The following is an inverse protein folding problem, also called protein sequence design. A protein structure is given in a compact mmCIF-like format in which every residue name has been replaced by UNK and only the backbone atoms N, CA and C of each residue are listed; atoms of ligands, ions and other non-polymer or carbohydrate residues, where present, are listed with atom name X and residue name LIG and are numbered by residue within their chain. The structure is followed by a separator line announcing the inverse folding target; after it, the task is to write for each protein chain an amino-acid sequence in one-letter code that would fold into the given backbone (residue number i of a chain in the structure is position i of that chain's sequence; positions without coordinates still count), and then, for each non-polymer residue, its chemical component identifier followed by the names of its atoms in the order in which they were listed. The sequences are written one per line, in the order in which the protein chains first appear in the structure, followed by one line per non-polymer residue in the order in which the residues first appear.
data_IF_906838506949
#
_entry.id   IF_906838506949
#
_cell.length_a   1.000
_cell.length_b   1.000
_cell.length_c   1.000
_cell.angle_alpha   90.00
_cell.angle_beta   90.00
_cell.angle_gamma   90.00
#
_symmetry.space_group_name_H-M   'P 1'
#
loop_
_entity.id
_entity.type
_entity.pdbx_description
1 polymer ?
#
# COMPACT_ATOMS: atom_id res chain seq x y z
N UNK A 1 -28.70 -35.28 -14.41
CA UNK A 1 -28.25 -33.87 -14.54
C UNK A 1 -26.64 -33.66 -13.97
N UNK A 2 -25.87 -33.45 -15.06
CA UNK A 2 -24.64 -32.81 -15.00
C UNK A 2 -24.70 -31.61 -14.49
N UNK A 3 -23.97 -31.58 -13.28
CA UNK A 3 -23.25 -30.19 -12.40
C UNK A 3 -22.53 -29.58 -13.30
N UNK A 4 -22.24 -28.69 -13.90
CA UNK A 4 -21.28 -28.20 -14.37
C UNK A 4 -20.40 -27.19 -13.43
N UNK A 5 -19.21 -27.77 -13.29
CA UNK A 5 -18.31 -27.77 -12.17
C UNK A 5 -18.35 -25.65 -12.25
N UNK A 6 -18.70 -25.64 -11.07
CA UNK A 6 -18.16 -23.79 -11.03
C UNK A 6 -16.89 -23.44 -10.83
N UNK A 7 -16.91 -22.83 -12.14
CA UNK A 7 -15.51 -22.36 -12.52
C UNK A 7 -15.10 -21.37 -11.30
N UNK A 8 -14.30 -21.48 -10.37
CA UNK A 8 -14.02 -20.75 -9.41
C UNK A 8 -13.12 -19.29 -10.60
N UNK A 9 -13.52 -18.16 -9.78
CA UNK A 9 -13.06 -16.57 -10.43
C UNK A 9 -11.63 -16.60 -10.47
N UNK A 10 -10.84 -17.08 -11.49
CA UNK A 10 -9.35 -17.17 -11.22
C UNK A 10 -8.54 -16.40 -10.86
N UNK A 11 -9.67 -14.75 -10.50
CA UNK A 11 -8.55 -13.51 -11.16
C UNK A 11 -8.13 -13.54 -9.65
N UNK A 12 -6.65 -12.76 -9.96
CA UNK A 12 -5.86 -12.65 -8.66
C UNK A 12 -6.75 -11.69 -7.70
N UNK A 13 -6.64 -11.54 -6.04
CA UNK A 13 -7.26 -11.14 -5.08
C UNK A 13 -5.82 -10.23 -4.72
N UNK A 14 -5.73 -9.19 -4.89
CA UNK A 14 -5.00 -8.21 -4.43
C UNK A 14 -5.38 -7.22 -3.08
N UNK A 15 -4.54 -6.96 -1.91
CA UNK A 15 -5.03 -6.18 -0.89
C UNK A 15 -4.33 -4.99 -0.91
N UNK A 16 -5.18 -4.09 -1.10
CA UNK A 16 -4.30 -2.69 -0.87
C UNK A 16 -4.59 -2.19 0.71
N UNK A 17 -3.59 -2.98 1.47
CA UNK A 17 -3.75 -2.83 2.76
C UNK A 17 -2.75 -1.26 3.14
N UNK A 18 -3.48 -0.47 4.00
CA UNK A 18 -2.53 1.11 4.22
C UNK A 18 -3.61 1.83 5.39
N UNK A 19 -3.96 3.37 5.17
CA UNK A 19 -4.09 4.06 5.63
C UNK A 19 -5.04 5.05 4.75
N UNK A 20 -5.20 6.38 5.11
CA UNK A 20 -6.24 7.26 4.34
C UNK A 20 -5.44 7.19 2.51
N UNK A 21 -4.50 6.97 2.35
CA UNK A 21 -3.95 6.95 1.23
C UNK A 21 -4.77 5.65 0.57
N UNK A 22 -4.44 4.87 0.67
CA UNK A 22 -5.37 3.47 0.08
C UNK A 22 -7.14 3.33 0.44
N UNK A 23 -7.38 4.54 1.54
CA UNK A 23 -8.51 3.85 1.84
C UNK A 23 -9.38 5.29 0.81
N UNK A 24 -9.08 5.98 0.70
CA UNK A 24 -9.49 7.41 -0.24
C UNK A 24 -10.02 8.01 0.27
N UNK A 25 -9.43 8.52 1.48
CA UNK A 25 -9.98 10.00 2.02
C UNK A 25 -10.37 11.05 1.88
N UNK A 26 -11.81 11.15 1.51
CA UNK A 26 -12.42 12.73 0.80
C UNK A 26 -12.33 12.54 -0.40
N UNK A 27 -12.30 11.09 -1.15
CA UNK A 27 -12.82 10.98 -2.51
C UNK A 27 -14.16 10.05 -2.69
N UNK A 28 -14.12 10.18 -3.75
CA UNK A 28 -15.68 9.06 -4.17
C UNK A 28 -14.97 7.57 -4.11
N UNK A 29 -15.57 6.83 -3.83
CA UNK A 29 -15.42 5.48 -3.90
C UNK A 29 -14.57 4.88 -5.46
N UNK A 30 -15.15 5.21 -6.19
CA UNK A 30 -14.58 5.64 -7.84
C UNK A 30 -13.43 5.83 -8.17
N UNK A 31 -13.12 6.78 -7.24
CA UNK A 31 -11.59 7.49 -7.28
C UNK A 31 -10.54 7.19 -6.24
N UNK A 32 -10.97 6.45 -5.54
CA UNK A 32 -10.20 5.52 -4.84
C UNK A 32 -8.53 5.02 -5.40
N UNK A 33 -7.60 4.74 -4.63
CA UNK A 33 -6.35 3.97 -4.88
C UNK A 33 -6.99 2.23 -5.33
N UNK A 34 -7.25 1.97 -4.96
CA UNK A 34 -7.83 0.28 -5.01
C UNK A 34 -8.74 0.61 -6.21
N UNK A 35 -9.90 0.83 -6.45
CA UNK A 35 -10.63 1.01 -7.69
C UNK A 35 -9.94 1.55 -8.41
N UNK A 36 -9.23 2.68 -8.87
CA UNK A 36 -8.09 2.96 -10.31
C UNK A 36 -7.08 1.62 -10.17
N UNK A 37 -6.47 1.73 -9.39
CA UNK A 37 -5.62 0.46 -9.31
C UNK A 37 -6.44 -1.05 -10.14
N UNK A 38 -7.91 -1.49 -10.25
CA UNK A 38 -8.05 -2.34 -10.35
C UNK A 38 -8.45 -2.07 -12.20
N UNK A 39 -8.92 -1.17 -12.28
CA UNK A 39 -9.58 -0.01 -13.76
C UNK A 39 -8.03 0.03 -14.53
N UNK A 40 -6.42 0.00 -13.92
CA UNK A 40 -5.55 0.22 -14.72
C UNK A 40 -5.03 -1.22 -15.09
N UNK A 41 -5.01 -1.73 -13.89
CA UNK A 41 -4.77 -3.47 -14.62
C UNK A 41 -5.54 -4.10 -15.33
N UNK A 42 -7.05 -3.94 -15.45
CA UNK A 42 -8.16 -4.08 -16.39
C UNK A 42 -7.55 -3.63 -17.95
N UNK A 43 -7.48 -2.31 -17.97
CA UNK A 43 -6.42 -1.64 -19.08
C UNK A 43 -5.23 -2.60 -19.55
N UNK A 44 -4.30 -3.10 -18.75
CA UNK A 44 -3.08 -3.88 -18.51
C UNK A 44 -3.25 -4.99 -19.31
N UNK A 45 -4.29 -5.76 -19.47
CA UNK A 45 -4.91 -7.10 -19.76
C UNK A 45 -4.98 -8.11 -18.46
N UNK A 46 -4.91 -7.46 -17.43
CA UNK A 46 -5.35 -8.40 -16.00
C UNK A 46 -5.79 -8.00 -15.71
N UNK A 47 -7.38 -9.05 -15.37
CA UNK A 47 -8.73 -8.90 -14.92
C UNK A 47 -8.26 -9.64 -13.22
N UNK A 48 -7.75 -8.38 -12.63
CA UNK A 48 -8.05 -8.90 -11.06
C UNK A 48 -9.29 -8.40 -10.25
N UNK A 49 -8.71 -8.58 -9.09
CA UNK A 49 -10.14 -8.05 -8.06
C UNK A 49 -8.91 -6.80 -6.58
N UNK A 50 -9.34 -5.74 -6.05
CA UNK A 50 -8.39 -5.14 -5.88
C UNK A 50 -9.36 -5.02 -4.46
N UNK A 51 -9.20 -5.36 -3.31
CA UNK A 51 -9.67 -4.99 -1.71
C UNK A 51 -8.79 -4.24 -1.35
N UNK A 52 -9.82 -3.32 -0.81
CA UNK A 52 -9.65 -1.79 0.09
C UNK A 52 -9.65 -2.55 1.38
N UNK A 53 -8.41 -2.54 1.87
CA UNK A 53 -8.34 -2.38 3.65
C UNK A 53 -7.52 -1.51 4.08
N UNK A 54 -7.65 -0.15 3.31
CA UNK A 54 -7.50 1.22 4.10
C UNK A 54 -7.78 1.43 5.30
N UNK A 55 -7.35 1.74 6.42
CA UNK A 55 -8.22 2.63 7.74
C UNK A 55 -7.58 4.20 7.41
N UNK A 56 -8.51 5.17 7.43
CA UNK A 56 -7.69 6.40 7.84
C UNK A 56 -7.44 6.70 8.68
N UNK A 57 -6.11 7.28 8.50
CA UNK A 57 -5.81 7.72 10.39
C UNK A 57 -4.66 6.28 10.98
N UNK A 58 -4.43 5.20 10.19
CA UNK A 58 -4.04 4.27 10.74
C UNK A 58 -2.57 4.64 10.95
N UNK A 59 -1.70 3.62 12.11
CA UNK A 59 -0.24 3.95 12.14
C UNK A 59 -0.03 2.54 11.99
N UNK A 60 1.49 2.04 11.94
CA UNK A 60 1.76 1.34 11.47
C UNK A 60 1.44 -0.29 12.89
N UNK A 61 1.08 0.32 13.92
CA UNK A 61 0.91 -0.31 15.43
C UNK A 61 -0.76 -0.63 14.97
N UNK A 62 -1.81 0.24 14.94
CA UNK A 62 -2.92 0.16 13.75
C UNK A 62 -2.76 -0.97 13.31
N UNK A 63 -2.04 -0.58 11.93
CA UNK A 63 -1.92 -2.03 10.67
C UNK A 63 -1.53 -3.23 11.17
N UNK A 64 -1.21 -3.34 12.31
CA UNK A 64 -0.26 -4.83 12.71
C UNK A 64 -1.56 -5.39 13.20
N UNK A 65 -2.14 -4.74 14.13
CA UNK A 65 -3.29 -5.11 14.80
C UNK A 65 -4.45 -5.78 14.14
N UNK A 66 -4.53 -5.34 13.23
CA UNK A 66 -5.62 -5.62 11.99
C UNK A 66 -5.49 -6.67 11.61
N UNK A 67 -4.35 -7.07 11.29
CA UNK A 67 -3.39 -7.37 10.23
C UNK A 67 -4.22 -8.69 9.54
N UNK A 68 -4.89 -9.44 10.71
CA UNK A 68 -5.27 -11.27 10.62
C UNK A 68 -6.71 -11.05 10.57
N UNK A 69 -7.50 -10.15 10.33
CA UNK A 69 -8.79 -9.89 10.34
C UNK A 69 -9.51 -9.38 8.86
N UNK A 70 -8.27 -8.40 8.68
CA UNK A 70 -8.53 -7.50 7.32
C UNK A 70 -8.03 -7.92 5.89
N UNK A 71 -7.59 -9.42 6.19
CA UNK A 71 -7.05 -10.27 4.93
C UNK A 71 -8.07 -11.21 4.43
N UNK A 72 -8.71 -10.99 3.30
CA UNK A 72 -9.40 -12.32 3.24
C UNK A 72 -9.28 -13.54 2.97
N UNK A 73 -9.74 -14.96 2.68
CA UNK A 73 -9.33 -16.27 3.00
C UNK A 73 -8.20 -16.34 1.85
N UNK A 74 -8.16 -15.60 0.39
CA UNK A 74 -7.53 -15.66 -0.51
C UNK A 74 -7.00 -14.49 -0.79
N UNK A 75 -5.65 -14.49 -0.75
CA UNK A 75 -4.57 -13.07 -1.22
C UNK A 75 -3.46 -13.49 -1.94
N UNK A 76 -3.61 -12.77 -3.36
CA UNK A 76 -2.32 -13.31 -4.46
C UNK A 76 -1.58 -12.45 -4.00
N UNK A 77 -1.62 -11.02 -3.69
CA UNK A 77 -0.73 -9.94 -3.29
C UNK A 77 -1.42 -8.78 -1.96
N UNK A 78 -0.29 -8.65 -1.29
CA UNK A 78 -0.64 -7.02 -0.76
C UNK A 78 0.06 -6.28 -0.90
N UNK A 79 -0.37 -4.77 -0.97
CA UNK A 79 -0.08 -3.68 -1.31
C UNK A 79 0.07 -3.01 -0.16
N UNK A 80 1.22 -3.29 0.60
CA UNK A 80 1.43 -2.64 2.08
C UNK A 80 2.42 -1.00 2.07
N UNK A 81 1.19 -0.08 2.49
CA UNK A 81 1.40 1.36 2.27
C UNK A 81 1.13 1.73 3.74
N UNK A 82 1.44 1.52 4.88
CA UNK A 82 1.64 2.23 5.81
C UNK A 82 2.48 2.83 6.35
N UNK A 83 2.63 3.68 7.59
CA UNK A 83 3.93 4.90 8.12
C UNK A 83 3.49 5.87 7.63
N UNK A 84 2.97 6.84 6.85
CA UNK A 84 2.61 8.09 7.21
C UNK A 84 1.98 8.76 8.24
N UNK A 85 1.13 8.03 8.97
CA UNK A 85 0.55 8.51 10.09
C UNK A 85 1.72 8.71 11.42
N UNK A 86 2.84 7.69 11.04
CA UNK A 86 3.68 7.20 12.23
C UNK A 86 4.51 8.47 11.82
N UNK A 87 5.30 9.04 10.29
CA UNK A 87 5.84 10.03 10.58
C UNK A 87 5.32 11.30 10.74
N UNK A 88 3.85 11.42 10.61
CA UNK A 88 3.02 12.97 10.67
C UNK A 88 3.21 13.19 12.36
N UNK A 89 3.06 11.45 13.23
CA UNK A 89 3.03 12.27 14.66
C UNK A 89 4.35 12.00 15.47
N UNK A 90 4.97 11.67 14.41
CA UNK A 90 6.71 12.00 14.86
C UNK A 90 6.85 10.45 16.04
N UNK A 91 6.61 9.60 15.28
CA UNK A 91 6.34 8.40 16.48
C UNK A 91 7.89 7.55 15.88
N UNK A 92 8.55 7.45 17.02
CA UNK A 92 10.13 6.64 16.93
C UNK A 92 10.12 5.53 15.53
N UNK A 93 11.09 5.88 14.81
CA UNK A 93 11.40 4.82 13.56
C UNK A 93 11.84 3.59 13.87
N UNK A 94 12.17 3.35 15.44
CA UNK A 94 12.49 2.23 15.57
C UNK A 94 10.61 1.31 16.02
N UNK A 95 10.16 2.11 16.02
CA UNK A 95 8.66 1.46 16.65
C UNK A 95 8.10 1.19 15.26
N UNK A 96 8.02 1.92 14.44
CA UNK A 96 7.64 1.89 13.23
C UNK A 96 8.20 0.30 12.46
N UNK A 97 9.77 0.73 12.64
CA UNK A 97 10.29 -0.67 11.79
C UNK A 97 9.25 -1.83 12.46
N UNK A 98 9.78 -1.82 13.71
CA UNK A 98 9.30 -2.96 14.62
C UNK A 98 8.14 -3.62 14.24
N UNK A 99 6.94 -2.53 13.97
CA UNK A 99 5.66 -2.85 13.41
C UNK A 99 5.52 -3.54 12.33
N UNK A 100 6.47 -2.87 10.80
CA UNK A 100 6.29 -2.80 9.75
C UNK A 100 7.39 -4.63 9.75
N UNK A 101 8.52 -4.61 9.98
CA UNK A 101 8.54 -5.87 10.18
C UNK A 101 7.82 -7.28 11.01
N UNK A 102 6.96 -6.88 11.75
CA UNK A 102 6.22 -8.19 12.22
C UNK A 102 5.02 -8.24 11.19
N UNK A 103 4.50 -7.17 10.55
CA UNK A 103 3.20 -7.30 9.45
C UNK A 103 4.68 -8.03 8.46
N UNK A 104 5.53 -7.55 8.03
CA UNK A 104 6.31 -8.57 6.40
C UNK A 104 6.36 -9.87 7.14
N UNK A 105 6.90 -9.97 8.31
CA UNK A 105 7.17 -11.59 8.87
C UNK A 105 5.64 -12.24 8.91
N UNK A 106 4.66 -12.11 9.20
CA UNK A 106 3.42 -12.51 9.07
C UNK A 106 3.02 -12.94 7.86
N UNK A 107 3.18 -11.85 6.84
CA UNK A 107 3.29 -11.84 5.74
C UNK A 107 3.96 -13.22 4.68
N UNK A 108 5.08 -13.02 5.15
CA UNK A 108 5.86 -14.25 4.66
C UNK A 108 5.47 -15.93 5.33
N UNK A 109 5.01 -15.59 6.63
CA UNK A 109 5.01 -16.57 6.98
C UNK A 109 3.63 -17.78 6.09
N UNK A 110 2.94 -16.63 5.42
CA UNK A 110 1.57 -17.44 5.08
C UNK A 110 1.72 -17.23 3.70
N UNK A 111 3.30 -17.03 2.79
CA UNK A 111 3.77 -16.88 1.89
C UNK A 111 2.77 -16.55 1.00
N UNK A 112 2.62 -14.63 0.99
CA UNK A 112 1.87 -13.78 0.64
C UNK A 112 2.47 -12.88 0.00
N UNK A 113 2.93 -12.91 -1.42
CA UNK A 113 3.90 -12.05 -1.73
C UNK A 113 3.52 -10.49 -1.46
N UNK A 114 4.26 -9.69 -1.22
CA UNK A 114 3.92 -8.03 -0.95
C UNK A 114 4.73 -7.08 -2.17
N UNK A 115 4.14 -6.46 -2.12
CA UNK A 115 4.34 -4.95 -3.19
C UNK A 115 4.68 -4.03 -1.67
N UNK A 116 5.77 -3.77 -1.34
CA UNK A 116 6.47 -2.54 -0.15
C UNK A 116 6.25 -1.39 -0.67
N UNK A 117 5.19 -0.41 -0.03
CA UNK A 117 5.90 0.81 -0.24
C UNK A 117 6.89 1.23 0.86
N UNK A 118 7.13 2.55 0.35
CA UNK A 118 8.14 3.56 1.46
C UNK A 118 7.34 4.97 1.85
N UNK A 119 7.39 5.22 2.69
CA UNK A 119 7.46 6.71 3.36
C UNK A 119 8.60 7.51 3.31
N UNK A 120 8.15 9.33 3.05
CA UNK A 120 9.15 10.10 3.76
C UNK A 120 9.07 10.69 5.09
N UNK A 121 9.53 11.12 5.79
CA UNK A 121 9.35 11.65 7.23
C UNK A 121 8.97 13.29 6.58
N UNK A 122 8.01 14.01 7.51
CA UNK A 122 7.73 15.20 6.83
C UNK A 122 9.04 16.28 7.54
N UNK A 123 9.31 16.96 6.52
CA UNK A 123 10.81 18.06 6.44
C UNK A 123 10.94 18.76 8.04
N UNK A 124 9.74 18.58 9.04
CA UNK A 124 9.49 19.41 10.21
C UNK A 124 10.00 18.88 11.22
N UNK A 125 10.51 17.61 11.17
CA UNK A 125 10.54 16.58 12.30
C UNK A 125 12.11 16.78 12.19
N UNK A 126 13.08 17.19 11.76
CA UNK A 126 14.78 17.72 11.56
C UNK A 126 15.10 15.94 11.30
N UNK A 127 16.58 16.02 11.05
CA UNK A 127 17.20 15.66 9.63
C UNK A 127 17.92 14.44 10.70
N UNK A 128 17.96 14.45 12.02
CA UNK A 128 18.23 12.96 12.24
C UNK A 128 17.02 11.88 12.51
N UNK A 129 15.34 12.82 12.40
CA UNK A 129 14.26 11.53 12.54
C UNK A 129 14.13 11.00 10.99
N UNK A 130 14.31 12.63 9.64
CA UNK A 130 14.03 11.81 8.96
C UNK A 130 15.42 10.90 8.05
N UNK A 131 16.48 10.99 8.38
CA UNK A 131 17.71 9.96 7.87
C UNK A 131 16.93 8.38 8.50
N UNK A 132 16.62 8.64 9.76
CA UNK A 132 16.05 7.45 10.66
C UNK A 132 14.61 6.33 9.96
N UNK A 133 14.35 7.64 9.80
CA UNK A 133 12.64 7.15 9.19
C UNK A 133 12.95 6.61 7.81
N UNK A 134 13.51 7.55 7.05
CA UNK A 134 13.20 7.28 5.10
C UNK A 134 14.37 5.58 4.76
N UNK A 135 14.81 5.41 5.87
CA UNK A 135 15.90 4.58 6.23
C UNK A 135 15.36 3.16 6.14
N UNK A 136 14.31 3.43 7.23
CA UNK A 136 13.72 1.76 7.70
C UNK A 136 13.25 1.16 6.50
N UNK A 137 12.18 2.00 5.99
CA UNK A 137 11.69 1.29 4.19
C UNK A 137 13.11 0.25 3.40
N UNK A 138 13.70 0.81 2.80
CA UNK A 138 14.98 0.18 2.36
C UNK A 138 15.05 -0.95 2.91
N UNK A 139 15.56 -0.59 3.84
CA UNK A 139 16.42 -2.31 4.62
C UNK A 139 15.56 -2.97 4.90
N UNK A 140 14.23 -2.72 5.51
CA UNK A 140 13.03 -3.85 5.92
C UNK A 140 12.77 -4.24 4.46
N UNK A 141 12.69 -3.59 2.91
CA UNK A 141 12.57 -4.36 1.98
C UNK A 141 13.40 -5.22 1.40
N UNK A 142 15.40 -5.26 1.99
CA UNK A 142 15.80 -6.07 1.40
C UNK A 142 16.20 -7.55 2.50
N UNK A 143 15.61 -6.79 3.47
CA UNK A 143 15.60 -8.10 4.76
C UNK A 143 14.64 -9.35 4.82
N UNK A 144 13.42 -8.20 3.80
CA UNK A 144 12.60 -9.56 3.46
C UNK A 144 11.98 -9.65 2.29
N UNK A 145 13.45 -9.56 1.79
CA UNK A 145 13.10 -10.20 -0.19
C UNK A 145 12.01 -9.81 -1.10
N UNK A 146 11.73 -8.60 -0.44
CA UNK A 146 9.89 -7.83 -1.16
C UNK A 146 10.45 -7.31 -2.42
N UNK A 147 9.12 -7.02 -3.23
CA UNK A 147 9.53 -6.07 -4.37
C UNK A 147 8.82 -4.59 -3.41
N UNK A 148 10.10 -3.61 -3.76
CA UNK A 148 9.46 -2.61 -2.83
C UNK A 148 9.46 -1.39 -4.08
N UNK A 149 8.42 -0.16 -3.74
CA UNK A 149 8.75 0.88 -4.47
C UNK A 149 8.65 2.20 -3.42
N UNK A 150 9.88 2.96 -3.50
CA UNK A 150 10.69 4.23 -2.60
C UNK A 150 9.55 5.04 -1.98
N UNK A 151 8.75 5.14 -2.61
CA UNK A 151 7.83 6.36 -2.02
C UNK A 151 6.65 6.53 -2.46
N UNK A 152 5.50 5.56 -1.90
CA UNK A 152 4.04 5.62 -2.46
C UNK A 152 3.83 7.26 -3.22
N UNK A 153 4.12 8.34 -2.49
CA UNK A 153 3.50 9.88 -2.85
C UNK A 153 4.60 10.07 -3.87
N UNK A 154 5.30 9.69 -4.77
CA UNK A 154 6.52 9.96 -5.62
C UNK A 154 5.81 10.73 -6.81
N UNK A 155 5.94 12.09 -6.68
CA UNK A 155 5.48 12.51 -7.89
C UNK A 155 3.90 13.55 -7.82
N UNK A 156 3.71 13.38 -6.26
CA UNK A 156 2.32 13.62 -6.14
C UNK A 156 2.65 14.40 -4.98
N UNK A 157 3.40 13.97 -3.82
CA UNK A 157 3.78 14.55 -2.63
C UNK A 157 4.23 16.69 -3.02
N UNK A 158 3.50 17.01 -2.38
CA UNK A 158 3.80 18.86 -2.36
C UNK A 158 3.34 19.37 -3.66
N UNK A 159 2.81 18.63 -4.96
CA UNK A 159 2.62 18.77 -5.97
C UNK A 159 0.84 19.23 -5.62
N UNK A 160 0.44 21.00 -5.93
CA UNK A 160 -0.64 21.31 -5.25
C UNK A 160 -1.97 20.52 -6.19
N UNK A 161 -1.91 20.60 -7.41
CA UNK A 161 -2.42 20.22 -8.17
C UNK A 161 -3.32 19.17 -8.32
N UNK A 162 -2.12 18.27 -7.46
CA UNK A 162 -2.36 17.13 -7.35
C UNK A 162 -2.87 16.43 -5.53
N UNK A 163 -3.26 17.42 -4.95
CA UNK A 163 -3.25 16.86 -3.76
C UNK A 163 -5.35 17.80 -3.56
N UNK A 164 -5.60 17.18 -2.87
CA UNK A 164 -6.68 17.54 -1.94
C UNK A 164 -6.30 19.22 -1.22
N UNK A 165 -7.29 20.60 -0.67
CA UNK A 165 -6.79 21.62 -0.66
C UNK A 165 -6.42 21.15 1.08
N UNK A 166 -5.89 19.72 1.66
CA UNK A 166 -4.90 19.72 3.17
C UNK A 166 -3.84 19.62 2.90
N UNK A 167 -3.47 19.60 1.13
CA UNK A 167 -2.38 19.37 0.72
C UNK A 167 -1.32 18.09 1.13
N UNK A 168 -2.03 16.85 1.72
CA UNK A 168 -1.38 15.90 2.45
C UNK A 168 -2.04 14.39 1.55
N UNK A 169 -3.15 14.90 1.36
CA UNK A 169 -4.35 13.98 0.33
C UNK A 169 -4.25 14.20 -0.84
N UNK A 170 -3.94 13.20 -2.01
CA UNK A 170 -3.91 12.98 -3.43
C UNK A 170 -5.95 12.96 -4.04
N UNK A 171 -5.85 14.28 -4.70
CA UNK A 171 -7.31 14.73 -5.41
C UNK A 171 -7.28 13.04 -6.50
N UNK A 172 -8.13 13.13 -7.41
CA UNK A 172 -8.29 11.78 -8.01
C UNK A 172 -6.92 11.86 -9.14
N UNK A 173 -7.03 13.40 -9.79
CA UNK A 173 -5.47 12.89 -10.42
C UNK A 173 -4.04 12.68 -9.74
N UNK A 174 -4.30 13.06 -8.54
CA UNK A 174 -2.94 12.80 -7.65
C UNK A 174 -3.15 10.50 -7.73
N UNK A 175 -4.32 10.71 -7.08
CA UNK A 175 -4.33 8.85 -7.49
C UNK A 175 -4.03 8.32 -8.62
N UNK A 176 -4.47 8.95 -9.89
CA UNK A 176 -4.19 8.44 -11.42
C UNK A 176 -2.74 8.44 -11.45
N UNK A 177 -2.14 9.44 -10.94
CA UNK A 177 -0.64 9.31 -11.19
C UNK A 177 0.34 8.56 -10.15
N UNK A 178 -0.40 8.03 -8.90
CA UNK A 178 0.16 6.79 -8.06
C UNK A 178 -0.16 5.98 -8.90
N UNK A 179 -1.10 5.42 -8.91
CA UNK A 179 -1.52 4.14 -9.88
C UNK A 179 -1.06 4.28 -11.33
N UNK A 180 -0.52 4.91 -11.95
CA UNK A 180 0.03 4.85 -13.00
C UNK A 180 1.81 4.57 -12.61
N UNK A 181 2.73 5.07 -12.02
CA UNK A 181 3.83 5.15 -11.62
C UNK A 181 4.05 3.31 -10.65
N UNK A 182 2.70 3.06 -9.98
CA UNK A 182 2.86 1.85 -9.37
C UNK A 182 2.41 0.01 -10.08
N UNK A 183 2.00 0.49 -10.99
CA UNK A 183 1.61 -0.16 -11.71
C UNK A 183 2.47 -1.34 -12.09
N UNK A 184 3.83 -0.76 -12.93
CA UNK A 184 4.68 -1.88 -13.12
C UNK A 184 5.30 -2.69 -12.01
N UNK A 185 5.03 -2.24 -10.70
CA UNK A 185 5.39 -2.59 -9.46
C UNK A 185 4.56 -4.03 -8.94
N UNK A 186 3.38 -3.49 -9.16
CA UNK A 186 2.22 -4.43 -8.75
C UNK A 186 2.11 -5.45 -9.81
N UNK A 187 2.39 -5.45 -11.16
CA UNK A 187 2.61 -6.60 -12.30
C UNK A 187 3.71 -7.53 -11.57
N UNK A 188 5.16 -6.97 -11.79
CA UNK A 188 6.22 -7.75 -11.21
C UNK A 188 6.24 -7.93 -9.54
N UNK A 189 5.46 -8.19 -8.96
CA UNK A 189 5.52 -8.57 -7.69
C UNK A 189 4.18 -9.99 -7.86
N UNK A 190 2.97 -9.68 -8.51
CA UNK A 190 2.20 -10.84 -8.84
C UNK A 190 3.16 -11.93 -9.52
N UNK A 191 4.03 -11.39 -10.69
CA UNK A 191 4.99 -12.77 -11.39
C UNK A 191 5.87 -12.96 -10.14
N UNK A 192 6.28 -12.58 -9.36
CA UNK A 192 7.19 -13.28 -8.09
C UNK A 192 6.84 -13.84 -7.21
N UNK A 193 5.52 -14.00 -7.10
CA UNK A 193 4.45 -15.06 -6.08
C UNK A 193 3.95 -16.20 -6.80
#
# INVERSE_FOLDING_TARGET
LSVLPVVADDKPVIVAFGDSLSAGYGLDDAESFPVRLEVALRAAGLAAQVVNAGVSGDTTAGGLARLDWSLPERVDLVILELGANDGLRGIDPAETEANLDAILKTLGKRNIPVLFTGMLAPPNLGRQYADAFDALFPRLAARHAVVFYPFFLEGVAAERSLNQPDGIHPNPAGVDRIVMRLLPFVLRALDAG
#
